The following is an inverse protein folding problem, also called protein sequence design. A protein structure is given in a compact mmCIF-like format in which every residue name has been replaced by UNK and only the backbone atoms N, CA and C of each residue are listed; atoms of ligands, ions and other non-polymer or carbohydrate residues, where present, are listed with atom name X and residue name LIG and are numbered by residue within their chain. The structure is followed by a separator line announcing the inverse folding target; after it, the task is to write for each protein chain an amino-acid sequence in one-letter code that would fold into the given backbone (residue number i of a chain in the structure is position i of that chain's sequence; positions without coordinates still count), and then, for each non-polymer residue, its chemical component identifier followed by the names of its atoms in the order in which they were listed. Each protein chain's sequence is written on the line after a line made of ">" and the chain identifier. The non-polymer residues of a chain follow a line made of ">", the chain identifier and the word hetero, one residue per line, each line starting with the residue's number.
data_IF_575339318689
#
_entry.id   IF_575339318689
#
_cell.length_a   1.000
_cell.length_b   1.000
_cell.length_c   1.000
_cell.angle_alpha   90.00
_cell.angle_beta   90.00
_cell.angle_gamma   90.00
#
_symmetry.space_group_name_H-M   'P 1'
#
loop_
_entity.id
_entity.type
_entity.pdbx_description
1 polymer ?
#
# COMPACT_ATOMS: atom_id res chain seq x y z
N UNK A 1 4.84 -8.21 4.83
CA UNK A 1 5.42 -8.44 5.79
C UNK A 1 6.80 -6.80 6.18
N UNK A 2 7.09 -6.70 7.33
CA UNK A 2 7.87 -5.73 7.54
C UNK A 2 9.55 -6.21 7.08
N UNK A 3 9.99 -4.66 7.22
CA UNK A 3 11.15 -4.97 6.57
C UNK A 3 12.14 -3.96 7.16
N UNK A 4 13.13 -4.30 7.16
CA UNK A 4 14.64 -3.82 7.10
C UNK A 4 15.37 -3.53 5.28
N UNK A 5 15.50 -2.67 5.30
CA UNK A 5 16.50 -2.10 4.11
C UNK A 5 17.69 -1.75 4.79
N UNK A 6 19.12 -2.53 4.77
CA UNK A 6 20.16 -2.37 4.84
C UNK A 6 21.06 -1.91 3.66
N UNK A 7 21.67 -0.65 4.06
CA UNK A 7 22.60 0.04 3.06
C UNK A 7 23.89 -0.39 3.15
N UNK A 8 24.38 -1.50 2.51
CA UNK A 8 25.49 -1.87 3.11
C UNK A 8 27.04 -1.06 1.87
N UNK A 9 26.78 -0.45 0.94
CA UNK A 9 27.63 0.12 0.29
C UNK A 9 26.59 1.19 -0.51
N UNK A 10 27.43 2.52 -1.28
CA UNK A 10 26.40 3.25 -1.51
C UNK A 10 25.77 4.13 -0.81
N UNK A 11 24.93 5.40 -1.74
CA UNK A 11 23.93 5.90 -1.40
C UNK A 11 22.55 5.73 -1.69
N UNK A 12 21.47 5.78 -1.13
CA UNK A 12 20.36 5.61 -1.79
C UNK A 12 19.12 6.68 -0.97
N UNK A 13 18.21 7.09 -1.91
CA UNK A 13 17.44 7.55 -1.50
C UNK A 13 16.21 6.97 -1.43
N UNK A 14 15.11 7.18 -0.29
CA UNK A 14 13.95 6.48 -0.34
C UNK A 14 12.82 7.71 0.21
N UNK A 15 12.11 7.38 -0.62
CA UNK A 15 11.01 8.10 -0.19
C UNK A 15 9.48 7.29 0.33
N UNK A 16 8.87 7.36 1.64
CA UNK A 16 7.99 6.31 2.14
C UNK A 16 6.22 7.03 1.83
N UNK A 17 5.35 6.69 1.39
CA UNK A 17 3.96 7.32 1.88
C UNK A 17 2.96 5.92 3.24
N UNK A 18 2.27 6.46 4.02
CA UNK A 18 1.01 5.59 4.59
C UNK A 18 0.90 5.33 4.18
N UNK A 19 0.20 3.77 4.49
CA UNK A 19 -0.53 3.26 4.57
C UNK A 19 -2.29 3.58 4.35
N UNK A 20 -2.54 4.46 4.85
CA UNK A 20 -3.37 5.16 4.62
C UNK A 20 -3.71 6.25 3.62
N UNK A 21 -2.64 6.49 2.87
CA UNK A 21 -2.50 7.50 1.49
C UNK A 21 -2.70 6.57 -0.20
N UNK A 22 -3.76 4.85 0.36
CA UNK A 22 -3.86 4.24 -0.75
C UNK A 22 -4.80 5.27 -1.77
N UNK A 23 -5.90 6.11 -1.19
CA UNK A 23 -6.57 6.35 -2.30
C UNK A 23 -6.17 7.64 -2.88
N UNK A 24 -4.51 7.73 -2.84
CA UNK A 24 -4.00 9.34 -3.38
C UNK A 24 -2.67 8.36 -4.38
N UNK A 25 -2.41 7.25 -3.97
CA UNK A 25 -1.35 6.56 -4.53
C UNK A 25 -1.82 5.89 -6.09
N UNK A 26 -3.06 6.13 -6.27
CA UNK A 26 -3.67 5.34 -7.78
C UNK A 26 -2.76 3.93 -8.00
N UNK A 27 -3.45 2.75 -7.43
CA UNK A 27 -2.91 1.35 -7.14
C UNK A 27 -3.11 0.46 -8.06
N UNK A 28 -2.78 -0.12 -8.83
CA UNK A 28 -2.54 -1.30 -9.64
C UNK A 28 -2.19 -2.72 -8.81
N UNK A 29 -2.65 -3.48 -7.99
CA UNK A 29 -2.50 -4.65 -7.29
C UNK A 29 -1.44 -3.51 -5.97
N UNK A 30 -0.20 -4.34 -6.09
CA UNK A 30 0.75 -3.88 -4.95
C UNK A 30 1.77 -2.44 -4.90
N UNK A 31 1.36 -1.90 -6.80
CA UNK A 31 2.17 -1.15 -6.90
C UNK A 31 1.63 0.15 -7.63
N UNK A 32 1.99 1.83 -7.44
CA UNK A 32 1.41 2.79 -7.70
C UNK A 32 1.88 3.03 -9.14
N UNK A 33 0.61 3.89 -9.59
CA UNK A 33 1.05 4.13 -11.78
C UNK A 33 1.63 5.19 -11.46
N UNK A 34 1.79 6.03 -10.43
CA UNK A 34 2.60 7.15 -10.48
C UNK A 34 4.37 7.24 -10.48
N UNK A 35 5.21 7.12 -11.44
CA UNK A 35 5.91 6.23 -11.67
C UNK A 35 7.32 7.27 -10.71
N UNK A 36 6.90 8.74 -11.80
CA UNK A 36 7.71 9.87 -11.40
C UNK A 36 7.60 10.47 -10.30
N UNK A 37 7.81 10.15 -8.79
CA UNK A 37 7.03 10.68 -7.43
C UNK A 37 7.94 11.91 -7.28
N UNK A 38 8.67 12.21 -8.01
CA UNK A 38 9.75 13.64 -7.83
C UNK A 38 8.86 15.19 -8.65
N UNK A 39 7.98 14.19 -9.76
CA UNK A 39 8.05 15.31 -10.80
C UNK A 39 6.02 14.53 -11.21
N UNK A 40 5.29 13.92 -10.80
CA UNK A 40 4.21 13.48 -10.91
C UNK A 40 3.25 14.63 -11.67
N UNK A 41 2.66 13.26 -12.87
CA UNK A 41 1.86 13.99 -13.48
C UNK A 41 0.00 14.34 -12.86
N UNK A 42 0.13 15.45 -12.36
CA UNK A 42 -1.07 16.05 -11.60
C UNK A 42 -2.65 15.83 -12.69
N UNK A 43 -2.33 15.71 -14.05
CA UNK A 43 -3.21 16.07 -15.14
C UNK A 43 -3.94 14.55 -14.92
N UNK A 44 -2.89 13.66 -14.73
CA UNK A 44 -3.49 12.28 -15.01
C UNK A 44 -3.60 11.50 -13.08
N UNK A 45 -2.79 12.02 -12.27
CA UNK A 45 -3.27 12.01 -10.93
C UNK A 45 -3.38 12.95 -9.74
N UNK A 46 -4.28 13.66 -10.17
CA UNK A 46 -4.46 14.82 -9.47
C UNK A 46 -4.64 14.68 -8.20
N UNK A 47 -5.15 13.51 -7.31
CA UNK A 47 -5.17 13.27 -6.40
C UNK A 47 -3.90 12.62 -5.38
N UNK A 48 -2.72 12.79 -6.18
CA UNK A 48 -1.57 12.21 -5.66
C UNK A 48 -0.46 13.41 -4.96
N UNK A 49 -1.22 14.52 -5.26
CA UNK A 49 -0.72 16.03 -4.09
C UNK A 49 -0.92 15.68 -2.61
N UNK A 50 -2.41 15.04 -1.92
CA UNK A 50 -2.72 14.82 -1.08
C UNK A 50 -2.10 13.74 -0.38
N UNK A 51 -0.86 13.02 -0.86
CA UNK A 51 -0.24 11.96 -0.54
C UNK A 51 1.15 12.57 0.59
N UNK A 52 0.78 11.99 1.98
CA UNK A 52 2.04 12.67 2.79
C UNK A 52 3.39 11.95 1.93
N UNK A 53 4.29 12.68 1.69
CA UNK A 53 5.74 12.20 1.10
C UNK A 53 6.53 12.36 2.77
N UNK A 54 7.13 11.30 3.08
CA UNK A 54 8.02 10.89 3.86
C UNK A 54 9.30 10.57 3.54
N UNK A 55 10.61 11.10 3.38
CA UNK A 55 11.85 10.88 2.80
C UNK A 55 13.21 10.46 3.78
N UNK A 56 13.94 9.78 3.15
CA UNK A 56 15.26 9.87 3.95
C UNK A 56 16.79 9.61 2.89
N UNK A 57 17.54 9.89 3.22
CA UNK A 57 18.77 9.15 2.53
C UNK A 57 19.39 8.18 3.11
N UNK A 58 19.76 6.99 2.34
CA UNK A 58 20.64 6.02 3.49
C UNK A 58 21.94 6.05 3.06
N UNK A 59 23.14 6.03 4.31
CA UNK A 59 24.61 6.25 3.89
C UNK A 59 24.84 4.66 3.73
N UNK A 60 25.99 4.42 3.70
CA UNK A 60 26.36 2.94 3.88
C UNK A 60 26.80 2.97 5.48
N UNK A 61 26.36 1.45 6.06
CA UNK A 61 25.88 1.19 7.42
C UNK A 61 24.58 1.34 7.95
N UNK A 62 23.36 2.48 7.37
CA UNK A 62 22.19 2.67 7.42
C UNK A 62 21.16 1.72 7.41
N UNK A 63 20.35 1.42 8.86
CA UNK A 63 19.05 0.57 8.23
C UNK A 63 17.92 1.70 8.02
N UNK A 64 16.87 0.94 7.70
CA UNK A 64 16.02 1.70 7.32
C UNK A 64 14.65 0.50 7.82
N UNK A 65 13.87 0.60 8.84
CA UNK A 65 12.75 0.15 9.39
C UNK A 65 11.88 0.41 8.47
N UNK A 66 11.19 -0.65 7.93
CA UNK A 66 9.98 -0.03 6.60
C UNK A 66 8.62 -1.29 7.22
N UNK A 67 7.87 -0.52 7.97
CA UNK A 67 6.44 -1.40 8.40
C UNK A 67 5.91 -2.43 7.40
N UNK A 68 4.95 -3.11 7.51
CA UNK A 68 4.34 -3.91 6.52
C UNK A 68 3.52 -2.59 5.99
N UNK A 69 2.82 -2.61 4.94
CA UNK A 69 1.76 -1.84 3.94
C UNK A 69 2.27 -0.71 3.62
N UNK A 70 3.81 0.08 3.85
CA UNK A 70 4.15 1.22 4.19
C UNK A 70 4.65 0.90 2.47
N UNK A 71 4.10 2.00 1.24
CA UNK A 71 4.57 1.83 0.12
C UNK A 71 6.22 3.01 0.07
N UNK A 72 6.84 2.23 -0.47
CA UNK A 72 8.52 2.96 -0.70
C UNK A 72 8.62 3.19 -2.02
N UNK A 73 9.29 4.34 -2.85
CA UNK A 73 9.82 4.57 -4.02
C UNK A 73 11.86 4.74 -3.15
N UNK A 74 12.45 3.77 -4.29
CA UNK A 74 13.78 3.62 -3.63
C UNK A 74 14.63 4.69 -4.92
N UNK A 75 15.42 5.02 -5.12
CA UNK A 75 16.30 5.42 -5.81
C UNK A 75 17.94 5.46 -5.37
N UNK A 76 18.65 4.99 -6.37
CA UNK A 76 20.50 4.67 -6.37
C UNK A 76 20.40 5.99 -6.51
N UNK A 77 21.36 6.72 -5.84
CA UNK A 77 21.82 7.97 -5.80
C UNK A 77 23.22 7.63 -5.96
N UNK A 78 24.19 6.88 -5.87
CA UNK A 78 25.76 5.52 -6.29
C UNK A 78 25.03 4.28 -6.41
N UNK A 79 26.39 4.16 -7.19
CA UNK A 79 26.30 2.86 -7.18
C UNK A 79 26.21 2.14 -5.90
N UNK A 80 25.76 0.96 -5.31
CA UNK A 80 25.81 0.54 -4.26
C UNK A 80 24.92 -1.16 -3.89
N UNK A 81 25.41 -1.64 -2.24
CA UNK A 81 24.58 -2.73 -2.55
C UNK A 81 23.68 -2.58 -1.32
N UNK A 82 22.49 -3.56 -1.18
CA UNK A 82 21.66 -2.91 -0.38
C UNK A 82 21.56 -4.37 -0.03
N UNK A 83 20.90 -4.68 1.34
CA UNK A 83 19.98 -6.37 1.98
C UNK A 83 18.91 -5.96 2.33
N UNK A 84 18.01 -6.64 1.95
CA UNK A 84 16.40 -6.60 2.47
C UNK A 84 16.04 -7.84 3.43
N UNK A 85 15.68 -7.30 4.44
CA UNK A 85 15.54 -8.64 5.53
C UNK A 85 13.67 -8.66 5.88
N UNK A 86 12.96 -9.08 5.19
CA UNK A 86 11.33 -9.85 5.35
C UNK A 86 11.38 -10.42 6.83
N UNK A 87 10.58 -10.33 7.91
CA UNK A 87 9.75 -10.90 8.61
C UNK A 87 7.91 -10.71 8.69
N UNK A 88 7.76 -12.04 9.48
CA UNK A 88 5.95 -11.95 9.62
C UNK A 88 6.06 -10.95 11.21
N UNK A 89 5.18 -10.00 10.77
CA UNK A 89 4.30 -9.14 12.07
C UNK A 89 3.19 -10.05 12.81
N UNK A 90 2.74 -10.72 12.36
CA UNK A 90 1.14 -11.32 12.20
C UNK A 90 1.54 -12.89 12.90
N UNK A 91 0.87 -13.74 13.35
CA UNK A 91 0.94 -15.34 13.03
C UNK A 91 1.11 -15.37 12.08
N UNK A 92 1.92 -16.76 12.16
CA UNK A 92 1.90 -17.20 10.42
C UNK A 92 0.95 -17.97 9.54
N UNK A 93 -0.09 -18.63 10.07
CA UNK A 93 -1.16 -18.57 9.73
C UNK A 93 -2.03 -17.75 8.84
N UNK A 94 -1.98 -16.63 9.17
CA UNK A 94 -2.46 -15.29 8.63
C UNK A 94 -1.84 -14.94 7.04
N UNK A 95 -0.69 -15.84 7.13
CA UNK A 95 -0.58 -15.34 5.41
C UNK A 95 -0.47 -16.56 4.39
N UNK A 96 -0.75 -16.42 3.51
CA UNK A 96 -0.80 -17.05 2.58
C UNK A 96 0.59 -18.21 2.27
N UNK A 97 0.26 -19.61 2.60
CA UNK A 97 1.28 -20.53 2.08
C UNK A 97 2.51 -20.53 0.81
N UNK A 98 1.85 -20.02 -0.05
CA UNK A 98 1.97 -20.17 -1.36
C UNK A 98 2.84 -18.79 -1.76
N UNK A 99 2.93 -17.43 -0.73
CA UNK A 99 3.86 -16.63 -0.91
C UNK A 99 4.94 -16.62 -0.69
N UNK A 100 5.98 -16.66 -1.63
CA UNK A 100 7.43 -17.26 -1.25
C UNK A 100 8.37 -15.41 -1.42
N UNK A 101 7.58 -14.62 -1.76
CA UNK A 101 7.88 -12.95 -1.80
C UNK A 101 6.93 -12.09 -0.89
N UNK A 102 6.14 -12.10 -0.20
CA UNK A 102 5.88 -11.11 0.85
C UNK A 102 4.61 -10.32 0.38
N UNK A 103 4.28 -11.00 -1.19
CA UNK A 103 3.36 -9.70 -1.90
C UNK A 103 2.11 -9.97 -1.91
N UNK A 104 1.60 -10.91 -1.63
CA UNK A 104 0.27 -11.58 -1.07
C UNK A 104 -0.06 -10.96 -0.22
N UNK A 105 -1.70 -10.56 -0.57
CA UNK A 105 -2.29 -10.52 1.07
C UNK A 105 -2.59 -11.17 1.95
N UNK A 106 -2.59 -10.92 3.39
CA UNK A 106 -3.30 -12.21 4.02
C UNK A 106 -4.24 -12.90 4.29
N UNK A 107 -4.34 -14.34 4.12
CA UNK A 107 -5.58 -14.86 4.09
C UNK A 107 -6.82 -14.25 4.01
N UNK A 108 -6.82 -13.75 5.47
CA UNK A 108 -8.38 -12.72 5.65
C UNK A 108 -8.94 -11.83 4.91
N UNK A 109 -7.64 -11.19 4.45
CA UNK A 109 -8.22 -10.09 3.54
C UNK A 109 -8.65 -10.95 1.93
N UNK A 110 -7.31 -11.52 1.60
CA UNK A 110 -8.05 -11.87 0.21
C UNK A 110 -9.29 -12.61 0.18
N UNK A 111 -9.73 -13.25 1.14
CA UNK A 111 -10.96 -13.70 1.34
C UNK A 111 -12.33 -12.84 1.52
N UNK A 112 -11.88 -12.02 2.16
CA UNK A 112 -12.73 -10.40 2.71
C UNK A 112 -12.99 -9.65 1.19
N UNK A 113 -11.75 -9.25 0.37
CA UNK A 113 -12.18 -8.97 -1.14
C UNK A 113 -12.84 -9.86 -2.11
N UNK A 114 -12.53 -11.64 -1.89
CA UNK A 114 -13.68 -12.09 -2.59
C UNK A 114 -15.21 -12.14 -1.82
N UNK A 115 -15.14 -11.86 -1.19
CA UNK A 115 -16.54 -11.67 -0.67
C UNK A 115 -17.52 -10.36 -0.98
N UNK A 116 -16.34 -9.52 -1.13
CA UNK A 116 -16.46 -8.05 -1.49
C UNK A 116 -17.35 -8.42 -3.35
N UNK A 117 -16.31 -8.46 -3.91
CA UNK A 117 -16.28 -8.91 -5.11
C UNK A 117 -17.81 -9.61 -5.56
N UNK A 118 -18.26 -10.64 -4.82
CA UNK A 118 -20.03 -10.92 -4.93
C UNK A 118 -21.19 -10.28 -4.50
N UNK A 119 -21.01 -9.47 -3.43
CA UNK A 119 -21.91 -8.39 -3.08
C UNK A 119 -21.45 -7.40 -4.16
N UNK A 120 -20.91 -7.23 -4.92
CA UNK A 120 -20.88 -6.16 -5.84
C UNK A 120 -21.41 -6.48 -6.89
N UNK A 121 -21.06 -8.37 -7.85
CA UNK A 121 -21.78 -8.75 -8.23
C UNK A 121 -23.50 -8.65 -7.87
N UNK A 122 -23.90 -8.99 -7.02
CA UNK A 122 -25.20 -9.19 -6.13
C UNK A 122 -25.79 -7.31 -6.89
N UNK A 123 -25.38 -6.44 -6.63
CA UNK A 123 -25.33 -4.97 -6.94
C UNK A 123 -25.86 -4.53 -8.79
N UNK A 124 -24.98 -5.80 -9.60
CA UNK A 124 -25.36 -5.34 -10.83
C UNK A 124 -26.60 -5.88 -11.53
N UNK A 125 -27.49 -6.34 -10.59
CA UNK A 125 -28.57 -6.81 -10.70
C UNK A 125 -30.02 -5.44 -10.71
N UNK A 126 -29.81 -4.22 -10.19
CA UNK A 126 -30.45 -3.00 -9.93
C UNK A 126 -29.42 -2.79 -11.04
N UNK A 127 -31.10 -1.23 -11.61
CA UNK A 127 -30.33 -0.22 -12.19
C UNK A 127 -29.10 0.53 -12.03
N UNK A 128 -28.53 1.09 -12.82
CA UNK A 128 -27.67 2.20 -12.17
C UNK A 128 -27.45 3.02 -11.38
N UNK A 129 -28.39 3.87 -10.60
CA UNK A 129 -28.73 4.69 -10.25
C UNK A 129 -28.71 4.11 -8.56
N UNK A 130 -29.42 2.34 -9.13
CA UNK A 130 -29.72 2.52 -7.36
C UNK A 130 -28.51 1.72 -7.12
N UNK A 131 -27.79 1.25 -7.70
CA UNK A 131 -26.33 0.45 -7.68
C UNK A 131 -25.53 1.48 -7.50
N UNK A 132 -24.96 2.69 -8.00
CA UNK A 132 -24.42 3.87 -7.13
C UNK A 132 -25.00 4.09 -5.34
N UNK A 133 -26.09 4.60 -5.56
CA UNK A 133 -27.04 5.12 -4.20
C UNK A 133 -26.31 3.93 -2.96
N UNK A 134 -26.69 2.48 -3.34
CA UNK A 134 -26.27 1.56 -2.14
C UNK A 134 -24.69 1.30 -1.96
N UNK A 135 -24.13 1.59 -3.33
CA UNK A 135 -22.72 1.50 -3.23
C UNK A 135 -21.55 2.44 -2.25
N UNK A 136 -22.47 4.06 -2.33
CA UNK A 136 -22.25 4.84 -1.66
C UNK A 136 -22.58 4.77 -0.19
N UNK A 137 -23.59 3.69 0.15
CA UNK A 137 -24.03 3.12 1.29
C UNK A 137 -22.84 2.39 2.21
N UNK A 138 -22.60 1.56 1.58
CA UNK A 138 -21.43 0.53 1.39
C UNK A 138 -20.22 0.54 1.74
N UNK A 139 -19.73 1.83 1.32
CA UNK A 139 -18.32 2.36 1.82
C UNK A 139 -18.74 3.46 2.90
N UNK A 140 -19.86 4.01 3.14
CA UNK A 140 -20.19 4.57 4.58
C UNK A 140 -19.65 3.51 5.71
N UNK A 141 -20.63 2.68 5.59
CA UNK A 141 -20.64 1.29 6.59
C UNK A 141 -19.34 0.66 7.04
N UNK A 142 -18.65 1.00 5.55
CA UNK A 142 -16.92 0.11 5.89
C UNK A 142 -16.23 1.34 6.98
N UNK A 143 -16.59 2.56 6.32
CA UNK A 143 -15.60 3.71 7.05
C UNK A 143 -16.05 3.35 8.37
N UNK A 144 -17.26 3.43 8.62
CA UNK A 144 -17.79 3.76 10.06
C UNK A 144 -17.29 2.61 10.93
N UNK A 145 -17.42 1.53 10.70
CA UNK A 145 -16.94 -0.03 11.47
C UNK A 145 -15.72 -0.60 11.75
N UNK A 146 -14.96 -0.32 10.62
CA UNK A 146 -13.37 -0.46 10.03
C UNK A 146 -12.35 0.32 9.58
N UNK A 147 -12.58 1.57 9.81
CA UNK A 147 -11.66 2.48 10.12
C UNK A 147 -11.74 2.88 11.17
N UNK A 148 -10.01 2.87 11.37
CA UNK A 148 -9.77 3.60 12.85
C UNK A 148 -9.67 5.38 13.05
N UNK A 149 -10.90 5.27 14.34
CA UNK A 149 -10.94 7.12 14.27
C UNK A 149 -9.98 7.13 15.23
N UNK A 150 -8.55 8.21 14.59
CA UNK A 150 -7.43 8.86 15.09
C UNK A 150 -7.98 9.72 16.89
N UNK A 151 -9.45 9.55 17.00
CA UNK A 151 -9.86 10.53 18.32
C UNK A 151 -9.71 9.54 19.75
N UNK A 152 -8.51 8.62 19.80
CA UNK A 152 -7.52 7.76 20.81
C UNK A 152 -6.72 7.62 21.22
#
# INVERSE_FOLDING_TARGET
>A
MDNFLIQVTGRKRVVLYSPRDVPYLYLSGTKSEVLDVDNPDFEKYPLFVKAKRYQCHLEAGDVLFIPAMWFHNVISEEFGVALNVFWKHLPAECYDKSDTYGNKDPTAASRAIQILDRALKTLEELPEEYRDFYARRMVLRIQEKAYRNDYG
#
